data_IF_322589270691
#
_entry.id   IF_322589270691
#
_cell.length_a   1.000
_cell.length_b   1.000
_cell.length_c   1.000
_cell.angle_alpha   90.00
_cell.angle_beta   90.00
_cell.angle_gamma   90.00
#
_symmetry.space_group_name_H-M   'P 1'
#
loop_
_entity.id
_entity.type
_entity.pdbx_description
1 polymer ?
#
# COMPACT_ATOMS: atom_id res chain seq x y z
N UNK A 1 -3.17 -9.01 -3.09
CA UNK A 1 -2.36 -9.76 -2.81
C UNK A 1 -0.81 -9.10 -2.56
N UNK A 2 -0.70 -9.75 -1.17
CA UNK A 2 0.73 -9.28 -0.28
C UNK A 2 2.00 -10.08 -0.41
N UNK A 3 2.20 -11.34 -1.46
CA UNK A 3 2.88 -12.12 -1.39
C UNK A 3 4.20 -11.30 -1.71
N UNK A 4 5.31 -11.59 -1.15
CA UNK A 4 6.73 -11.26 -1.40
C UNK A 4 7.49 -12.59 -1.29
N UNK A 5 8.60 -12.18 -2.04
CA UNK A 5 9.83 -13.39 -2.18
C UNK A 5 10.88 -12.97 -1.52
N UNK A 6 12.10 -13.98 -1.18
CA UNK A 6 13.61 -13.42 -0.76
C UNK A 6 14.12 -12.47 -1.89
N UNK A 7 13.73 -12.13 -2.85
CA UNK A 7 14.71 -11.32 -4.36
C UNK A 7 13.24 -9.76 -3.89
N UNK A 8 12.77 -9.83 -3.16
CA UNK A 8 11.84 -8.55 -2.94
C UNK A 8 10.60 -8.72 -4.12
N UNK A 9 10.13 -10.26 -4.70
CA UNK A 9 9.54 -10.06 -5.88
C UNK A 9 7.73 -9.80 -5.08
N UNK A 10 6.91 -8.93 -5.80
CA UNK A 10 5.32 -9.02 -5.53
C UNK A 10 4.67 -8.99 -6.22
N UNK A 11 3.81 -9.25 -5.52
CA UNK A 11 2.05 -9.14 -5.65
C UNK A 11 2.08 -10.86 -6.55
N UNK A 12 0.69 -11.24 -7.21
CA UNK A 12 0.51 -12.57 -7.59
C UNK A 12 1.11 -13.01 -8.93
N UNK A 13 2.10 -11.93 -9.79
CA UNK A 13 2.71 -12.21 -10.91
C UNK A 13 4.56 -12.64 -10.34
N UNK A 14 4.46 -12.06 -8.81
CA UNK A 14 5.76 -12.44 -8.44
C UNK A 14 6.58 -11.40 -9.24
N UNK A 15 6.69 -10.17 -9.46
CA UNK A 15 7.54 -9.12 -10.14
C UNK A 15 8.77 -8.76 -9.25
N UNK A 16 9.98 -8.81 -9.66
CA UNK A 16 11.43 -8.17 -8.55
C UNK A 16 11.45 -6.27 -9.25
N UNK A 17 11.33 -5.80 -8.53
CA UNK A 17 11.62 -4.24 -8.27
C UNK A 17 12.16 -4.19 -9.91
N UNK A 18 13.51 -4.65 -10.37
CA UNK A 18 13.88 -3.94 -11.50
C UNK A 18 13.21 -4.61 -12.42
N UNK A 19 12.76 -5.19 -12.85
CA UNK A 19 11.58 -5.85 -14.36
C UNK A 19 10.83 -4.97 -13.53
N UNK A 20 10.08 -4.83 -12.74
CA UNK A 20 8.85 -4.15 -12.85
C UNK A 20 9.01 -3.06 -13.38
N UNK A 21 10.27 -2.27 -12.90
CA UNK A 21 10.08 -1.12 -13.60
C UNK A 21 10.70 -1.25 -15.01
N UNK A 22 11.33 -1.91 -15.50
CA UNK A 22 11.64 -1.81 -16.68
C UNK A 22 9.77 -2.43 -17.68
N UNK A 23 9.32 -3.01 -17.34
CA UNK A 23 7.88 -3.05 -17.55
C UNK A 23 6.61 -2.20 -17.11
N UNK A 24 7.06 -0.65 -16.98
CA UNK A 24 6.09 0.58 -16.45
C UNK A 24 5.98 0.26 -15.07
N UNK A 25 5.96 -0.55 -14.56
CA UNK A 25 5.40 -0.66 -13.04
C UNK A 25 6.01 0.19 -12.40
N UNK A 26 5.39 1.55 -11.94
CA UNK A 26 5.70 2.37 -11.71
C UNK A 26 5.66 1.91 -10.14
N UNK A 27 6.76 2.34 -9.11
CA UNK A 27 7.08 2.21 -7.61
C UNK A 27 7.24 3.09 -7.21
N UNK A 28 6.59 3.81 -6.22
CA UNK A 28 6.66 5.07 -5.36
C UNK A 28 6.50 4.96 -4.06
N UNK A 29 6.15 5.69 -3.10
CA UNK A 29 6.21 6.07 -1.68
C UNK A 29 4.79 5.07 -1.20
N UNK A 30 4.06 5.79 -2.11
CA UNK A 30 2.41 5.04 -1.82
C UNK A 30 1.78 4.14 -2.72
N UNK A 31 2.92 3.83 -3.90
CA UNK A 31 2.07 3.33 -4.83
C UNK A 31 3.25 2.05 -5.36
N UNK A 32 2.48 0.60 -5.11
CA UNK A 32 3.49 -0.16 -6.10
C UNK A 32 2.35 -1.29 -7.18
N UNK A 33 3.16 -0.75 -8.34
CA UNK A 33 2.28 -1.38 -9.41
C UNK A 33 2.38 -2.59 -9.59
N UNK A 34 3.31 -3.64 -9.28
CA UNK A 34 3.48 -5.01 -8.90
C UNK A 34 2.37 -5.71 -8.11
N UNK A 35 1.95 -4.98 -7.08
CA UNK A 35 0.81 -5.99 -6.55
C UNK A 35 -0.56 -5.03 -7.09
N UNK A 36 -0.71 -4.21 -7.78
CA UNK A 36 -1.64 -3.81 -8.84
C UNK A 36 -2.07 -4.80 -9.90
N UNK A 37 -3.46 -5.42 -9.99
CA UNK A 37 -3.71 -6.60 -10.46
C UNK A 37 -3.74 -6.42 -11.87
N UNK A 38 -4.49 -5.30 -12.10
CA UNK A 38 -4.84 -5.07 -13.96
C UNK A 38 -3.01 -4.92 -14.06
N UNK A 39 -2.20 -3.54 -13.78
CA UNK A 39 -0.98 -3.53 -13.78
C UNK A 39 0.19 -4.22 -13.91
N UNK A 40 0.17 -5.35 -13.05
CA UNK A 40 0.86 -6.17 -13.12
C UNK A 40 0.62 -7.35 -13.96
N UNK A 41 -0.75 -7.69 -14.24
CA UNK A 41 -1.08 -8.80 -15.05
C UNK A 41 -0.97 -8.00 -16.73
N UNK A 42 -0.79 -6.68 -16.64
CA UNK A 42 -0.45 -6.61 -18.48
C UNK A 42 1.16 -6.59 -18.68
N UNK A 43 1.73 -6.21 -17.42
CA UNK A 43 3.37 -6.08 -17.80
C UNK A 43 3.52 -7.65 -17.70
N UNK A 44 3.13 -8.44 -16.86
CA UNK A 44 3.61 -10.20 -16.99
C UNK A 44 3.08 -10.83 -18.47
N UNK A 45 1.95 -10.57 -19.36
CA UNK A 45 1.34 -10.73 -20.21
C UNK A 45 2.67 -10.11 -21.31
N UNK A 46 2.45 -8.90 -21.34
CA UNK A 46 3.67 -8.41 -22.28
C UNK A 46 5.23 -8.92 -22.06
N UNK A 47 5.93 -9.13 -20.51
CA UNK A 47 6.60 -9.80 -20.51
C UNK A 47 6.57 -11.16 -21.85
N UNK A 48 5.81 -12.27 -20.70
CA UNK A 48 5.93 -13.72 -21.54
C UNK A 48 5.40 -13.18 -23.30
N UNK A 49 4.70 -12.85 -23.77
CA UNK A 49 4.74 -12.27 -25.28
C UNK A 49 6.06 -11.92 -25.93
N UNK A 50 6.78 -11.04 -24.92
CA UNK A 50 8.07 -10.87 -25.89
C UNK A 50 9.30 -12.14 -25.69
N UNK A 51 9.10 -12.49 -24.16
CA UNK A 51 10.25 -13.61 -24.36
C UNK A 51 9.69 -15.03 -25.43
N UNK A 52 8.18 -15.27 -25.73
CA UNK A 52 7.96 -15.92 -26.58
C UNK A 52 8.30 -15.78 -27.68
N UNK A 53 8.43 -14.41 -28.13
CA UNK A 53 8.94 -13.99 -29.62
C UNK A 53 10.54 -14.15 -29.35
N UNK A 54 11.10 -13.73 -28.13
CA UNK A 54 12.77 -14.05 -28.02
C UNK A 54 13.10 -15.50 -28.63
N UNK A 55 12.47 -16.48 -27.75
CA UNK A 55 12.46 -17.47 -28.16
C UNK A 55 12.05 -18.68 -29.29
N UNK A 56 11.32 -17.75 -30.09
CA UNK A 56 10.99 -18.95 -31.78
C UNK A 56 9.81 -19.43 -31.30
N UNK A 57 8.96 -19.14 -30.37
CA UNK A 57 7.81 -19.74 -29.78
C UNK A 57 7.96 -20.64 -28.62
N UNK A 58 9.10 -21.35 -28.26
CA UNK A 58 8.80 -22.04 -27.40
C UNK A 58 9.27 -21.76 -25.83
N UNK A 59 7.80 -22.32 -25.51
CA UNK A 59 7.02 -21.99 -24.16
C UNK A 59 8.13 -22.28 -23.09
N UNK A 60 9.08 -23.64 -23.07
CA UNK A 60 9.82 -24.33 -22.41
C UNK A 60 10.99 -22.78 -21.80
N UNK A 61 11.77 -22.63 -23.00
CA UNK A 61 12.65 -22.11 -22.85
C UNK A 61 11.58 -20.33 -21.84
N UNK A 62 10.93 -19.90 -22.51
CA UNK A 62 9.83 -18.97 -22.32
C UNK A 62 9.66 -19.12 -20.76
N UNK A 63 9.21 -19.97 -20.07
CA UNK A 63 8.63 -19.85 -18.69
C UNK A 63 10.13 -19.69 -17.90
N UNK A 64 11.02 -20.60 -18.41
CA UNK A 64 12.68 -20.67 -17.80
C UNK A 64 12.99 -19.26 -17.77
N UNK A 65 12.77 -18.60 -18.74
CA UNK A 65 13.21 -17.33 -18.87
C UNK A 65 12.50 -16.49 -17.88
N UNK A 66 11.32 -16.27 -17.74
CA UNK A 66 10.32 -15.64 -16.99
C UNK A 66 11.24 -16.14 -15.00
N UNK A 67 11.19 -17.44 -15.10
CA UNK A 67 11.87 -17.48 -13.82
C UNK A 67 13.09 -16.91 -13.40
N UNK A 68 14.59 -17.23 -14.62
CA UNK A 68 15.59 -17.21 -13.92
C UNK A 68 16.36 -15.89 -14.88
N UNK A 69 15.27 -15.03 -15.73
CA UNK A 69 15.98 -14.38 -16.21
C UNK A 69 16.60 -14.85 -17.97
N UNK A 70 15.96 -14.01 -18.94
CA UNK A 70 16.10 -14.20 -19.93
C UNK A 70 17.87 -14.24 -20.90
N UNK A 71 18.69 -13.66 -19.88
CA UNK A 71 20.54 -13.44 -20.32
C UNK A 71 20.99 -14.46 -19.62
N UNK A 72 20.34 -15.30 -18.38
CA UNK A 72 20.74 -16.70 -17.92
C UNK A 72 20.21 -17.58 -18.99
N UNK A 73 19.31 -17.80 -19.50
CA UNK A 73 18.55 -18.46 -20.73
C UNK A 73 19.31 -19.09 -21.97
N UNK A 74 19.90 -17.06 -22.53
CA UNK A 74 20.27 -16.58 -23.61
C UNK A 74 22.01 -17.45 -23.51
N UNK A 75 22.80 -16.82 -22.29
CA UNK A 75 23.88 -17.63 -22.15
C UNK A 75 23.91 -19.20 -22.33
N UNK A 76 23.11 -19.59 -21.35
CA UNK A 76 22.89 -20.94 -21.32
C UNK A 76 22.72 -21.97 -22.77
N UNK A 77 21.63 -21.35 -23.79
CA UNK A 77 21.69 -21.53 -25.31
C UNK A 77 22.94 -21.32 -26.38
N UNK A 78 23.95 -20.29 -25.81
CA UNK A 78 25.21 -19.39 -26.51
C UNK A 78 26.15 -20.73 -26.02
N UNK A 79 26.52 -21.27 -24.65
CA UNK A 79 26.95 -22.37 -24.26
C UNK A 79 26.93 -23.65 -24.99
N UNK A 80 25.72 -23.93 -25.19
CA UNK A 80 25.64 -25.07 -25.95
C UNK A 80 25.56 -25.19 -26.85
N UNK A 81 25.08 -23.88 -27.96
CA UNK A 81 25.54 -23.93 -29.63
C UNK A 81 26.79 -23.80 -30.15
N UNK A 82 27.98 -23.32 -28.82
CA UNK A 82 28.85 -23.30 -28.88
C UNK A 82 30.20 -24.79 -28.87
N UNK A 83 29.42 -25.86 -28.17
CA UNK A 83 30.01 -26.91 -27.96
C UNK A 83 29.07 -28.21 -29.22
N UNK A 84 28.25 -27.29 -30.16
CA UNK A 84 27.11 -27.90 -31.17
C UNK A 84 26.38 -28.95 -30.03
N UNK A 85 25.88 -28.91 -28.93
CA UNK A 85 24.76 -30.02 -28.47
C UNK A 85 23.42 -28.58 -28.22
N UNK A 86 22.67 -29.52 -28.15
CA UNK A 86 21.08 -29.13 -28.62
C UNK A 86 20.75 -28.24 -27.42
N UNK A 87 19.58 -27.29 -27.96
CA UNK A 87 19.52 -25.74 -27.31
C UNK A 87 18.06 -26.11 -26.39
N UNK A 88 17.36 -26.93 -26.63
CA UNK A 88 16.12 -27.33 -25.95
C UNK A 88 16.09 -27.08 -24.12
N UNK A 89 14.61 -26.72 -23.84
CA UNK A 89 15.12 -26.51 -22.06
C UNK A 89 15.82 -27.59 -21.65
N UNK A 90 15.80 -28.82 -21.78
CA UNK A 90 16.17 -30.07 -21.44
C UNK A 90 17.54 -30.08 -21.16
N UNK A 91 18.29 -29.51 -22.34
CA UNK A 91 19.84 -30.02 -22.48
C UNK A 91 20.22 -28.53 -22.10
N UNK A 92 19.82 -27.70 -21.57
CA UNK A 92 20.09 -26.25 -21.03
C UNK A 92 20.69 -26.52 -19.30
N UNK A 93 22.02 -26.10 -19.27
CA UNK A 93 22.28 -25.85 -17.85
C UNK A 93 21.79 -24.41 -17.10
N UNK A 94 20.65 -24.86 -16.52
CA UNK A 94 19.99 -24.27 -15.98
C UNK A 94 20.34 -24.10 -14.24
N UNK A 95 19.83 -23.13 -13.23
CA UNK A 95 19.85 -23.38 -11.91
C UNK A 95 18.63 -24.50 -11.28
N UNK A 96 19.02 -25.19 -10.84
CA UNK A 96 18.10 -26.67 -10.25
C UNK A 96 16.52 -25.75 -10.35
N UNK A 97 16.46 -24.84 -9.38
CA UNK A 97 14.92 -24.19 -9.29
C UNK A 97 14.25 -23.85 -10.55
N UNK A 98 15.05 -23.52 -11.60
CA UNK A 98 14.47 -23.46 -12.89
C UNK A 98 13.79 -24.75 -13.44
N UNK A 99 14.99 -25.85 -13.40
CA UNK A 99 15.12 -27.14 -13.77
C UNK A 99 13.60 -27.88 -13.16
N UNK A 100 13.37 -27.03 -11.97
CA UNK A 100 12.18 -27.65 -11.20
C UNK A 100 10.40 -26.89 -11.82
N UNK A 101 10.68 -25.69 -12.35
CA UNK A 101 9.91 -24.68 -11.90
C UNK A 101 9.50 -25.01 -13.49
N UNK A 102 10.03 -25.32 -14.71
CA UNK A 102 8.95 -25.50 -15.46
C UNK A 102 8.45 -26.86 -15.50
N UNK A 103 8.92 -28.31 -15.27
CA UNK A 103 8.12 -29.66 -15.26
C UNK A 103 6.89 -29.24 -14.18
N UNK A 104 6.97 -27.99 -12.88
CA UNK A 104 6.11 -27.93 -12.31
C UNK A 104 4.84 -27.66 -12.86
N UNK A 105 4.92 -26.44 -14.03
CA UNK A 105 3.88 -26.12 -14.64
C UNK A 105 3.41 -26.75 -15.39
N UNK A 106 3.62 -27.84 -16.54
CA UNK A 106 3.62 -28.72 -17.10
C UNK A 106 2.76 -29.71 -16.70
N UNK A 107 3.42 -30.26 -14.92
CA UNK A 107 2.50 -30.91 -14.51
C UNK A 107 1.01 -30.57 -13.52
N UNK A 108 0.85 -28.91 -13.27
CA UNK A 108 0.04 -27.96 -13.08
C UNK A 108 -1.12 -28.34 -15.01
N UNK A 109 -0.37 -27.75 -15.47
CA UNK A 109 -1.01 -27.31 -16.82
C UNK A 109 -1.48 -28.99 -17.16
N UNK A 110 -1.37 -30.09 -17.18
CA UNK A 110 -1.80 -31.41 -17.18
C UNK A 110 -2.83 -31.90 -16.28
N UNK A 111 -2.71 -31.62 -14.76
CA UNK A 111 -3.30 -31.42 -13.79
C UNK A 111 -4.82 -31.16 -13.84
N UNK A 112 -4.85 -29.68 -14.33
CA UNK A 112 -6.07 -28.68 -14.67
C UNK A 112 -6.53 -29.06 -15.67
N UNK A 113 -6.05 -29.45 -17.07
CA UNK A 113 -6.55 -29.97 -18.64
C UNK A 113 -6.97 -31.61 -18.03
N UNK A 114 -6.76 -32.91 -17.25
CA UNK A 114 -7.06 -33.39 -17.33
C UNK A 114 -7.93 -34.10 -15.55
N UNK A 115 -8.56 -32.48 -14.64
CA UNK A 115 -8.52 -32.82 -13.44
C UNK A 115 -9.16 -33.94 -12.98
N UNK A 116 -10.25 -34.33 -13.97
CA UNK A 116 -10.85 -35.70 -13.83
C UNK A 116 -10.24 -37.25 -13.52
N UNK A 117 -9.52 -37.01 -14.34
CA UNK A 117 -8.54 -38.13 -14.57
C UNK A 117 -7.48 -38.27 -12.99
N UNK A 118 -7.02 -37.44 -12.77
CA UNK A 118 -6.04 -37.24 -11.41
C UNK A 118 -7.34 -37.01 -9.81
N UNK A 119 -8.69 -37.19 -10.07
CA UNK A 119 -9.87 -37.01 -9.05
C UNK A 119 -9.31 -35.65 -8.61
N UNK A 120 -8.76 -34.28 -9.41
CA UNK A 120 -8.66 -33.35 -8.47
C UNK A 120 -10.28 -32.26 -9.33
N UNK A 121 -10.77 -32.06 -7.99
CA UNK A 121 -12.45 -30.95 -8.03
C UNK A 121 -11.57 -29.23 -8.49
N UNK A 122 -11.87 -28.73 -9.57
CA UNK A 122 -11.72 -27.52 -9.74
C UNK A 122 -12.44 -26.57 -9.18
N UNK A 123 -12.20 -25.36 -8.56
CA UNK A 123 -12.81 -24.66 -7.99
C UNK A 123 -14.13 -23.78 -9.19
N UNK A 124 -15.34 -23.73 -8.51
CA UNK A 124 -16.63 -23.18 -9.94
C UNK A 124 -15.63 -21.66 -9.89
N UNK A 125 -15.78 -21.03 -10.96
CA UNK A 125 -15.31 -19.65 -11.02
C UNK A 125 -17.14 -18.78 -10.85
N UNK A 126 -17.46 -18.16 -10.02
CA UNK A 126 -17.83 -17.20 -9.52
C UNK A 126 -17.72 -15.66 -10.27
N UNK A 127 -18.81 -15.41 -11.14
CA UNK A 127 -18.48 -14.21 -11.91
C UNK A 127 -19.04 -13.33 -10.98
N UNK A 128 -20.03 -13.61 -9.91
CA UNK A 128 -19.95 -12.46 -9.00
C UNK A 128 -18.79 -11.64 -8.34
N UNK A 129 -17.84 -12.48 -8.28
CA UNK A 129 -16.66 -12.39 -7.69
C UNK A 129 -16.05 -11.74 -8.39
N UNK A 130 -15.87 -11.96 -9.86
CA UNK A 130 -15.45 -10.84 -10.51
C UNK A 130 -14.80 -9.55 -10.25
N UNK A 131 -13.63 -9.05 -10.52
CA UNK A 131 -13.41 -7.34 -10.71
C UNK A 131 -13.55 -6.78 -11.16
N UNK A 132 -15.03 -5.11 -11.43
CA UNK A 132 -14.70 -4.76 -12.32
C UNK A 132 -13.58 -3.28 -11.70
N UNK A 133 -13.50 -2.46 -13.13
CA UNK A 133 -12.59 -1.36 -12.64
C UNK A 133 -13.29 -0.31 -12.55
N UNK A 134 -13.25 0.93 -11.72
CA UNK A 134 -14.34 1.88 -11.38
C UNK A 134 -13.26 3.24 -11.76
N UNK A 135 -13.19 3.84 -12.61
CA UNK A 135 -13.01 5.10 -12.84
C UNK A 135 -12.91 6.36 -11.76
N UNK A 136 -11.70 6.95 -11.63
CA UNK A 136 -12.17 7.95 -10.87
C UNK A 136 -11.92 9.20 -11.14
N UNK A 137 -12.09 9.92 -11.21
CA UNK A 137 -11.80 11.56 -11.71
C UNK A 137 -10.60 12.93 -11.16
N UNK A 138 -10.90 12.05 -9.89
CA UNK A 138 -10.41 12.69 -8.61
C UNK A 138 -9.49 12.17 -7.43
N UNK A 139 -8.80 12.49 -6.81
CA UNK A 139 -8.23 11.66 -6.21
C UNK A 139 -9.27 11.62 -4.60
N UNK A 140 -9.40 10.41 -4.39
CA UNK A 140 -10.69 10.10 -3.26
C UNK A 140 -10.07 9.19 -1.81
N UNK A 141 -10.61 9.09 -0.93
CA UNK A 141 -10.25 8.65 0.16
C UNK A 141 -10.89 7.38 0.23
N UNK A 142 -9.84 6.08 0.36
CA UNK A 142 -10.35 4.56 0.21
C UNK A 142 -11.63 4.17 1.57
N UNK A 143 -11.09 5.20 2.67
CA UNK A 143 -13.01 4.97 3.25
C UNK A 143 -14.28 5.24 2.83
N UNK A 144 -14.09 6.24 2.07
CA UNK A 144 -15.17 7.31 1.49
C UNK A 144 -15.90 5.88 0.18
N UNK A 145 -15.02 5.86 -0.22
CA UNK A 145 -14.94 4.83 -1.97
C UNK A 145 -15.39 3.50 -1.04
N UNK A 146 -15.00 3.20 0.24
CA UNK A 146 -15.69 1.54 0.72
C UNK A 146 -17.35 2.12 1.20
N UNK A 147 -17.26 2.82 1.89
CA UNK A 147 -18.48 3.68 2.06
C UNK A 147 -19.88 3.25 0.94
N UNK A 148 -19.09 4.41 -0.33
CA UNK A 148 -20.05 4.13 -1.01
C UNK A 148 -20.14 3.00 -2.08
N UNK A 149 -19.48 2.15 -1.99
CA UNK A 149 -19.38 0.91 -2.88
C UNK A 149 -20.09 -0.23 -1.65
N UNK A 150 -20.89 0.20 -0.31
CA UNK A 150 -21.11 -1.01 0.70
C UNK A 150 -20.13 -1.88 0.96
N UNK A 151 -18.86 -1.74 0.89
CA UNK A 151 -17.91 -2.70 1.33
C UNK A 151 -16.84 -2.50 2.60
N UNK A 152 -16.14 -3.39 3.06
CA UNK A 152 -15.17 -3.14 4.12
C UNK A 152 -14.26 -2.17 3.69
N UNK A 153 -13.64 -1.33 4.10
CA UNK A 153 -12.06 -0.74 3.91
C UNK A 153 -11.03 -2.21 3.65
N UNK A 154 -11.39 -3.11 4.74
CA UNK A 154 -9.79 -4.11 4.70
C UNK A 154 -9.97 -4.76 3.39
N UNK A 155 -11.99 -5.28 2.82
CA UNK A 155 -11.67 -5.52 1.23
C UNK A 155 -11.36 -5.00 0.19
N UNK A 156 -11.71 -3.82 0.18
CA UNK A 156 -11.17 -2.93 -0.89
C UNK A 156 -9.66 -2.49 -0.65
N UNK A 157 -9.19 -2.25 0.08
CA UNK A 157 -7.61 -2.81 0.21
C UNK A 157 -6.95 -4.16 -0.41
N UNK A 158 -8.07 -4.71 0.17
CA UNK A 158 -6.98 -6.29 -0.64
C UNK A 158 -7.14 -6.15 -2.21
N UNK A 159 -8.15 -5.49 -2.72
CA UNK A 159 -8.73 -5.50 -4.33
C UNK A 159 -7.49 -4.31 -4.96
N UNK A 160 -7.19 -3.63 -4.22
CA UNK A 160 -6.22 -2.33 -4.40
C UNK A 160 -4.82 -2.55 -3.68
N UNK A 161 -4.43 -3.60 -3.69
CA UNK A 161 -3.20 -3.82 -3.03
C UNK A 161 -1.59 -3.54 -3.74
N UNK A 162 -2.21 -2.48 -4.57
CA UNK A 162 -1.05 -1.35 -5.57
C UNK A 162 -1.04 -0.40 -4.24
N UNK A 163 -1.79 0.54 -3.43
CA UNK A 163 -2.00 1.50 -3.13
C UNK A 163 -1.66 1.19 -1.76
N UNK A 164 -0.08 2.10 -1.49
CA UNK A 164 0.11 1.43 -0.36
C UNK A 164 -0.35 2.52 1.20
N UNK A 165 -1.11 3.96 0.89
CA UNK A 165 -1.51 5.09 1.64
C UNK A 165 -3.35 4.81 1.71
N UNK A 166 -3.92 5.80 2.25
CA UNK A 166 -5.45 5.66 2.65
C UNK A 166 -5.90 6.48 1.24
N UNK A 167 -5.31 7.54 0.01
CA UNK A 167 -6.19 7.76 -0.73
C UNK A 167 -5.57 7.35 -2.03
N UNK A 168 -6.96 6.88 -3.05
CA UNK A 168 -6.50 6.34 -4.53
C UNK A 168 -6.91 8.01 -5.35
N UNK A 169 -5.56 7.26 -6.48
CA UNK A 169 -5.52 8.33 -7.83
C UNK A 169 -4.57 9.47 -7.45
N UNK A 170 -3.88 9.53 -6.25
CA UNK A 170 -3.13 10.68 -6.47
C UNK A 170 -1.45 10.30 -6.78
N UNK A 171 -1.33 8.81 -6.75
CA UNK A 171 0.22 8.16 -6.96
C UNK A 171 0.06 7.27 -7.84
N UNK A 172 -0.73 6.54 -7.92
CA UNK A 172 -1.40 5.31 -8.28
C UNK A 172 -2.22 5.19 -9.66
N UNK A 173 -3.37 4.83 -9.97
CA UNK A 173 -4.31 4.30 -10.94
C UNK A 173 -5.75 5.50 -10.74
N UNK A 174 -5.51 5.86 -11.72
CA UNK A 174 -6.73 6.60 -11.79
C UNK A 174 -8.56 5.45 -11.59
N UNK A 175 -8.54 4.70 -10.98
CA UNK A 175 -9.04 3.49 -10.55
C UNK A 175 -9.00 2.71 -9.97
N UNK A 176 -10.22 2.53 -9.23
CA UNK A 176 -10.43 1.64 -8.01
C UNK A 176 -10.82 0.03 -8.57
N UNK A 177 -10.35 -0.95 -7.74
CA UNK A 177 -10.97 -2.12 -8.30
C UNK A 177 -11.65 -2.64 -6.74
N UNK A 178 -13.19 -2.96 -7.65
CA UNK A 178 -14.18 -3.37 -6.40
C UNK A 178 -14.67 -5.14 -7.46
N UNK A 179 -15.35 -5.32 -6.68
CA UNK A 179 -16.20 -6.93 -7.01
C UNK A 179 -17.32 -6.17 -7.64
N UNK A 180 -17.81 -6.82 -9.07
CA UNK A 180 -19.16 -6.31 -10.00
C UNK A 180 -20.08 -5.91 -9.31
N UNK A 181 -20.48 -6.77 -8.00
CA UNK A 181 -21.69 -6.11 -7.67
C UNK A 181 -21.70 -5.17 -7.22
N UNK A 182 -20.65 -4.54 -6.41
CA UNK A 182 -20.19 -2.94 -6.17
C UNK A 182 -20.06 -2.26 -7.05
N UNK A 183 -19.95 -2.39 -8.38
CA UNK A 183 -19.26 -1.16 -8.92
C UNK A 183 -20.24 -0.60 -9.87
N UNK A 184 -21.29 -0.77 -9.72
CA UNK A 184 -22.26 -0.14 -10.68
C UNK A 184 -23.18 0.94 -9.29
N UNK A 185 -23.06 0.30 -7.92
CA UNK A 185 -23.49 1.34 -7.21
C UNK A 185 -22.61 2.25 -6.82
N UNK A 186 -20.70 2.41 -6.81
CA UNK A 186 -20.09 3.10 -6.58
C UNK A 186 -20.48 3.46 -7.81
N UNK A 187 -20.37 3.61 -9.39
CA UNK A 187 -20.11 4.21 -10.72
C UNK A 187 -21.48 5.58 -10.08
N UNK A 188 -22.86 4.98 -9.63
CA UNK A 188 -23.86 6.06 -9.53
C UNK A 188 -23.72 7.23 -8.42
N UNK A 189 -22.65 6.61 -7.14
CA UNK A 189 -22.12 7.27 -6.34
C UNK A 189 -21.10 8.46 -6.96
N UNK A 190 -20.37 7.64 -8.20
CA UNK A 190 -19.50 8.81 -8.04
C UNK A 190 -19.92 9.82 -9.71
N UNK A 191 -20.78 9.15 -9.80
CA UNK A 191 -21.78 10.27 -11.16
C UNK A 191 -22.85 11.24 -11.00
N UNK A 192 -23.03 10.76 -9.39
CA UNK A 192 -24.25 11.91 -9.04
C UNK A 192 -23.74 13.38 -9.00
N UNK A 193 -22.36 13.47 -8.40
CA UNK A 193 -21.46 15.06 -8.35
C UNK A 193 -21.95 14.78 -6.81
N UNK A 194 -22.48 14.46 -5.66
CA UNK A 194 -22.25 14.33 -4.27
C UNK A 194 -20.53 14.06 -4.31
N UNK A 195 -19.61 13.84 -4.75
CA UNK A 195 -18.31 13.99 -4.53
C UNK A 195 -17.88 14.84 -4.44
N UNK A 196 -18.06 16.23 -5.65
CA UNK A 196 -17.79 17.35 -5.69
C UNK A 196 -18.30 18.41 -4.53
N UNK A 197 -19.51 17.87 -4.15
CA UNK A 197 -20.81 18.81 -3.00
C UNK A 197 -19.98 18.15 -1.26
N UNK A 198 -19.20 16.85 -1.33
CA UNK A 198 -18.64 16.33 -0.30
C UNK A 198 -17.17 16.53 -0.46
N UNK A 199 -16.22 17.05 -1.74
CA UNK A 199 -14.88 17.40 -1.22
C UNK A 199 -15.03 18.73 -1.65
N UNK A 200 -16.46 19.38 -2.04
CA UNK A 200 -15.93 21.08 -1.40
C UNK A 200 -16.68 21.74 -0.01
N UNK A 201 -17.31 20.62 0.75
CA UNK A 201 -17.59 20.94 1.97
C UNK A 201 -16.42 20.32 2.78
N UNK A 202 -15.54 19.38 2.23
CA UNK A 202 -14.43 18.67 3.31
C UNK A 202 -13.16 19.58 2.58
N UNK A 203 -13.02 20.48 1.29
CA UNK A 203 -12.25 21.55 1.25
C UNK A 203 -12.32 23.29 1.50
N UNK A 204 -13.66 23.42 1.87
CA UNK A 204 -13.86 24.56 2.15
C UNK A 204 -13.73 25.05 3.67
N UNK A 205 -13.05 23.87 4.61
CA UNK A 205 -12.54 24.13 6.09
C UNK A 205 -11.25 24.71 6.06
N UNK A 206 -10.97 25.81 6.03
CA UNK A 206 -9.66 26.44 6.60
C UNK A 206 -10.23 26.49 8.07
N UNK A 207 -11.30 26.34 8.14
CA UNK A 207 -11.62 26.73 9.93
C UNK A 207 -11.38 25.87 10.81
N UNK A 208 -10.57 26.33 11.83
CA UNK A 208 -9.97 25.29 12.83
C UNK A 208 -10.88 23.93 13.37
N UNK A 209 -10.29 23.09 13.28
CA UNK A 209 -10.97 21.81 13.40
C UNK A 209 -11.00 21.14 14.36
N UNK A 210 -12.70 21.49 14.38
CA UNK A 210 -13.84 21.64 15.38
C UNK A 210 -13.99 19.84 15.57
N UNK A 211 -13.55 19.39 16.54
CA UNK A 211 -14.23 18.10 17.06
C UNK A 211 -15.11 17.62 15.93
N UNK A 212 -14.57 16.08 15.23
CA UNK A 212 -15.45 15.45 14.44
C UNK A 212 -16.35 14.27 16.00
N UNK A 213 -17.58 13.75 15.57
CA UNK A 213 -18.18 12.58 16.51
C UNK A 213 -18.17 11.53 16.21
N UNK A 214 -18.13 10.71 16.64
CA UNK A 214 -18.46 8.83 16.63
C UNK A 214 -18.97 8.30 17.49
N UNK A 215 -20.56 7.74 16.77
CA UNK A 215 -21.35 7.31 18.03
C UNK A 215 -21.20 6.06 18.30
N UNK A 216 -20.61 5.61 19.39
CA UNK A 216 -20.63 3.68 19.46
C UNK A 216 -21.54 2.66 19.18
N UNK A 217 -21.65 1.93 18.31
CA UNK A 217 -22.18 0.87 18.35
C UNK A 217 -22.37 -0.04 18.77
N UNK A 218 -23.13 -1.45 18.37
CA UNK A 218 -22.81 -2.57 19.08
C UNK A 218 -21.41 -3.37 18.92
N UNK A 219 -21.43 -3.66 19.93
CA UNK A 219 -20.09 -4.53 19.40
C UNK A 219 -18.29 -3.84 19.41
N UNK A 220 -18.64 -2.59 18.85
CA UNK A 220 -17.37 -1.90 19.30
C UNK A 220 -16.45 -1.82 20.60
N UNK A 221 -15.34 -1.37 20.07
CA UNK A 221 -14.37 -1.24 21.65
C UNK A 221 -13.64 -0.70 21.79
N UNK A 222 -12.81 0.27 22.29
CA UNK A 222 -12.42 1.71 21.85
C UNK A 222 -10.95 1.27 21.44
N UNK A 223 -10.44 0.46 21.78
CA UNK A 223 -9.07 -0.32 20.68
C UNK A 223 -9.75 -0.59 19.11
N UNK A 224 -10.66 -0.99 18.63
CA UNK A 224 -11.62 -0.89 17.85
C UNK A 224 -11.43 0.05 16.92
N UNK A 225 -11.94 1.18 17.89
CA UNK A 225 -12.26 2.62 17.04
C UNK A 225 -11.06 3.35 17.12
N UNK A 226 -10.27 3.66 17.98
CA UNK A 226 -9.23 4.02 17.88
C UNK A 226 -7.98 3.00 16.53
N UNK A 227 -8.17 2.19 16.38
CA UNK A 227 -7.48 1.51 14.90
C UNK A 227 -8.24 1.70 14.02
N UNK A 228 -9.63 1.98 13.93
CA UNK A 228 -9.93 2.42 12.27
C UNK A 228 -10.18 3.75 12.15
N UNK A 229 -9.60 5.08 13.59
CA UNK A 229 -9.71 6.24 13.40
C UNK A 229 -7.94 6.66 13.04
N UNK A 230 -6.90 5.68 13.02
CA UNK A 230 -5.43 5.75 13.23
C UNK A 230 -5.07 6.50 14.53
N UNK A 231 -5.38 6.11 15.60
CA UNK A 231 -5.54 7.00 16.62
C UNK A 231 -4.80 6.35 17.89
N UNK A 232 -4.47 6.58 18.91
CA UNK A 232 -3.79 5.67 20.05
C UNK A 232 -5.32 5.70 21.03
N UNK A 233 -5.41 4.83 21.54
CA UNK A 233 -6.91 4.73 22.81
C UNK A 233 -6.45 5.40 23.83
N UNK A 234 -5.13 5.58 24.12
CA UNK A 234 -5.06 7.00 24.81
C UNK A 234 -5.51 8.74 24.69
N UNK A 235 -5.04 8.30 22.92
CA UNK A 235 -5.74 9.93 22.59
C UNK A 235 -6.91 9.88 22.29
N UNK A 236 -7.92 8.89 22.16
CA UNK A 236 -9.08 8.52 22.22
C UNK A 236 -9.70 8.89 23.54
N UNK A 237 -9.24 8.34 24.64
CA UNK A 237 -9.47 8.40 26.30
C UNK A 237 -9.47 9.85 26.78
N UNK A 238 -8.25 10.64 26.41
CA UNK A 238 -8.13 11.92 27.07
C UNK A 238 -9.12 12.60 26.21
N UNK A 239 -9.23 12.84 24.91
CA UNK A 239 -10.26 13.79 23.94
C UNK A 239 -12.08 13.38 24.81
N UNK A 240 -12.10 12.16 25.14
CA UNK A 240 -13.56 12.16 25.91
C UNK A 240 -13.35 11.58 27.57
N UNK A 241 -12.26 12.09 28.12
CA UNK A 241 -12.24 12.06 29.46
C UNK A 241 -12.90 10.70 30.12
N UNK A 242 -12.34 9.76 29.39
CA UNK A 242 -12.61 8.00 29.35
C UNK A 242 -11.93 7.73 30.58
N UNK A 243 -12.08 7.25 31.67
CA UNK A 243 -11.12 6.33 33.03
C UNK A 243 -10.50 5.26 32.25
N UNK A 244 -11.43 4.63 30.94
CA UNK A 244 -11.15 2.91 30.87
C UNK A 244 -11.62 3.15 29.58
N UNK A 245 -11.61 1.72 29.05
CA UNK A 245 -12.04 0.95 27.96
C UNK A 245 -13.54 0.63 27.41
N UNK A 246 -14.24 0.96 28.54
CA UNK A 246 -15.44 0.41 28.56
C UNK A 246 -16.34 1.94 27.75
N UNK A 247 -17.16 1.48 26.77
CA UNK A 247 -18.21 1.66 25.99
C UNK A 247 -19.61 1.97 25.96
N UNK A 248 -20.01 3.02 26.33
CA UNK A 248 -22.08 2.39 26.29
C UNK A 248 -22.09 2.79 24.77
N UNK A 249 -23.11 1.61 24.02
CA UNK A 249 -23.55 1.44 22.91
C UNK A 249 -24.70 2.76 23.03
N UNK A 250 -24.26 3.90 21.68
CA UNK A 250 -25.18 5.32 21.21
C UNK A 250 -23.88 5.87 22.61
N UNK A 251 -23.69 6.13 22.79
CA UNK A 251 -22.36 7.11 23.45
C UNK A 251 -21.64 7.65 22.08
N UNK A 252 -21.23 9.22 22.05
CA UNK A 252 -20.91 9.71 21.09
C UNK A 252 -19.37 10.28 21.61
N UNK A 253 -18.27 9.98 20.75
CA UNK A 253 -16.78 10.02 21.42
C UNK A 253 -16.67 11.28 20.36
N UNK A 254 -15.90 12.25 20.70
CA UNK A 254 -15.34 13.31 20.02
C UNK A 254 -14.48 12.74 19.79
N UNK A 255 -13.75 12.64 18.13
CA UNK A 255 -12.06 11.98 17.46
C UNK A 255 -12.07 13.26 16.48
N UNK A 256 -10.91 13.60 17.02
CA UNK A 256 -10.06 14.47 16.16
C UNK A 256 -9.87 15.92 16.91
N UNK A 257 -9.63 16.17 17.88
CA UNK A 257 -9.17 17.37 18.29
C UNK A 257 -7.61 17.18 17.66
N UNK A 258 -7.14 18.13 17.02
CA UNK A 258 -5.78 17.77 16.18
C UNK A 258 -4.60 17.66 17.03
N UNK A 259 -3.80 16.73 16.71
CA UNK A 259 -2.73 16.44 17.17
C UNK A 259 -1.97 17.33 18.01
N UNK A 260 -1.82 17.23 19.05
CA UNK A 260 -0.84 18.43 20.04
C UNK A 260 0.31 19.24 19.43
N UNK A 261 0.46 18.73 18.60
CA UNK A 261 1.53 19.01 17.43
C UNK A 261 1.28 20.15 17.13
N UNK A 262 0.09 20.04 15.78
CA UNK A 262 -0.74 21.13 15.51
C UNK A 262 -1.02 22.64 15.94
N UNK A 263 -2.17 21.85 17.55
CA UNK A 263 -2.36 23.17 18.24
C UNK A 263 -1.35 23.80 18.58
N UNK A 264 -0.13 23.41 19.03
CA UNK A 264 1.32 23.99 19.34
C UNK A 264 2.18 24.63 18.65
N UNK A 265 1.68 24.32 17.05
CA UNK A 265 2.51 25.25 15.55
C UNK A 265 1.37 25.96 15.30
N UNK A 266 -0.18 25.78 15.27
CA UNK A 266 -0.36 26.78 15.16
C UNK A 266 -0.80 28.05 15.99
N UNK A 267 -0.51 27.83 17.87
CA UNK A 267 -0.30 28.50 19.00
C UNK A 267 0.46 30.31 18.52
N UNK A 268 1.32 29.93 17.35
CA UNK A 268 2.70 30.59 17.04
C UNK A 268 3.77 30.84 18.54
N UNK A 269 3.55 30.19 19.59
CA UNK A 269 4.42 30.12 20.33
C UNK A 269 6.16 28.77 19.80
N UNK A 270 6.39 29.52 18.92
CA UNK A 270 7.70 28.88 18.59
C UNK A 270 9.06 29.49 19.38
N UNK A 271 9.48 28.59 20.18
CA UNK A 271 11.16 28.82 20.39
C UNK A 271 12.12 28.13 19.76
N UNK A 272 13.12 29.33 19.30
CA UNK A 272 14.50 28.67 18.38
C UNK A 272 15.19 28.11 19.50
N UNK A 273 15.84 26.69 19.46
CA UNK A 273 16.56 26.03 20.52
C UNK A 273 18.08 25.76 19.58
N UNK A 274 19.04 26.50 20.36
CA UNK A 274 20.44 26.02 19.49
C UNK A 274 21.12 24.80 20.33
N UNK A 275 21.31 23.57 19.56
CA UNK A 275 21.71 22.51 20.17
C UNK A 275 23.02 22.73 20.64
N UNK A 276 23.82 22.26 21.88
CA UNK A 276 24.82 22.46 22.84
C UNK A 276 25.20 21.05 22.51
N UNK A 277 26.68 21.03 22.94
CA UNK A 277 27.36 19.69 23.06
C UNK A 277 26.96 19.01 24.06
N UNK A 278 26.28 17.77 23.68
CA UNK A 278 26.02 16.47 24.36
C UNK A 278 24.13 16.96 24.31
N UNK A 279 23.60 17.07 23.52
CA UNK A 279 22.30 16.74 23.53
C UNK A 279 22.01 15.85 22.21
N UNK A 280 20.89 15.47 22.82
CA UNK A 280 20.02 14.52 21.82
C UNK A 280 18.90 15.55 21.40
N UNK A 281 18.06 14.94 20.20
CA UNK A 281 16.76 15.60 20.04
C UNK A 281 15.72 14.57 21.25
N UNK A 282 15.98 13.46 21.86
CA UNK A 282 15.64 12.88 22.88
C UNK A 282 15.70 14.32 24.37
N UNK A 283 16.65 14.35 24.70
CA UNK A 283 16.79 14.85 25.59
C UNK A 283 16.42 16.35 25.40
N UNK A 284 16.50 17.13 24.23
CA UNK A 284 15.91 18.26 23.78
C UNK A 284 14.16 18.00 24.29
N UNK A 285 13.64 17.21 23.49
CA UNK A 285 11.76 17.22 23.52
C UNK A 285 11.89 16.70 24.99
N UNK A 286 12.57 16.21 25.50
CA UNK A 286 11.92 15.80 27.07
C UNK A 286 11.90 17.25 27.82
N UNK A 287 13.04 18.08 27.84
CA UNK A 287 13.15 19.58 28.46
C UNK A 287 12.51 20.16 28.19
N UNK A 288 11.96 20.30 26.92
CA UNK A 288 11.20 21.45 26.54
C UNK A 288 9.45 20.41 26.26
N UNK A 289 9.18 19.73 26.94
CA UNK A 289 7.96 18.89 27.38
C UNK A 289 7.44 19.04 25.93
N UNK A 290 7.86 18.31 24.79
CA UNK A 290 7.01 18.15 23.09
C UNK A 290 7.89 16.82 22.75
N UNK A 291 7.22 15.95 22.11
CA UNK A 291 7.25 14.69 21.51
C UNK A 291 8.33 15.20 20.19
N UNK A 292 9.17 13.51 20.95
CA UNK A 292 10.72 13.72 19.64
C UNK A 292 9.65 13.50 18.47
N UNK A 293 8.42 12.73 18.23
CA UNK A 293 8.02 12.78 16.72
C UNK A 293 7.64 14.31 16.10
N UNK A 294 7.05 15.14 16.96
CA UNK A 294 7.10 16.47 16.69
C UNK A 294 8.23 17.60 16.03
N UNK A 295 9.10 17.44 16.90
CA UNK A 295 10.07 18.10 16.70
C UNK A 295 10.86 17.49 15.51
N UNK A 296 10.73 16.27 15.25
CA UNK A 296 11.50 16.01 13.85
C UNK A 296 10.45 16.26 12.82
N UNK A 297 9.27 16.89 13.18
CA UNK A 297 8.04 16.83 11.67
C UNK A 297 8.18 18.62 11.71
N UNK A 298 8.77 19.40 12.60
CA UNK A 298 9.06 20.73 12.57
C UNK A 298 10.24 21.12 11.95
N UNK A 299 10.87 19.89 11.75
CA UNK A 299 12.75 20.72 11.50
C UNK A 299 12.70 19.46 10.92
N UNK A 300 13.85 20.26 9.38
CA UNK A 300 14.33 19.52 8.47
C UNK A 300 15.61 18.79 9.29
N UNK A 301 16.09 17.68 8.50
CA UNK A 301 17.43 17.20 8.62
C UNK A 301 17.88 16.69 10.47
N UNK A 302 17.01 16.33 10.81
CA UNK A 302 17.01 16.14 11.92
C UNK A 302 17.89 14.68 12.54
N UNK A 303 18.14 14.13 11.53
CA UNK A 303 18.87 12.34 11.92
C UNK A 303 20.04 12.62 12.05
N UNK A 304 21.04 14.21 11.92
CA UNK A 304 22.82 13.98 12.64
C UNK A 304 22.87 15.26 12.86
N UNK A 305 22.40 15.49 13.94
CA UNK A 305 22.29 16.61 14.88
C UNK A 305 23.68 16.89 15.72
N UNK A 306 24.19 18.03 15.24
CA UNK A 306 24.93 18.97 15.55
C UNK A 306 25.32 19.62 16.54
N UNK A 307 26.42 19.90 17.61
CA UNK A 307 26.43 20.75 18.27
C UNK A 307 26.28 22.45 17.89
N UNK A 308 25.35 23.66 17.67
CA UNK A 308 25.39 24.90 16.84
C UNK A 308 24.39 24.68 15.40
N UNK A 309 23.37 23.48 15.78
CA UNK A 309 22.52 23.78 14.37
C UNK A 309 21.09 24.15 15.48
N UNK A 310 19.95 24.70 14.46
CA UNK A 310 19.32 25.42 15.29
C UNK A 310 17.55 24.60 14.83
N UNK A 311 17.24 24.22 15.90
CA UNK A 311 15.68 23.68 15.82
C UNK A 311 14.28 24.61 16.64
N UNK A 312 13.54 24.59 15.53
CA UNK A 312 12.12 25.21 16.12
C UNK A 312 11.50 24.11 16.90
N UNK A 313 10.79 24.91 18.29
CA UNK A 313 10.19 23.90 19.13
C UNK A 313 9.28 25.00 19.26
N UNK A 314 7.43 24.19 19.11
CA UNK A 314 6.40 24.50 19.68
C UNK A 314 6.05 23.95 21.04
N UNK A 315 6.50 25.01 21.99
CA UNK A 315 6.10 24.58 22.89
C UNK A 315 4.67 25.71 24.25
N UNK A 316 3.92 24.91 25.38
CA UNK A 316 3.04 25.41 25.93
C UNK A 316 3.78 26.33 26.72
N UNK A 317 3.36 27.59 26.55
CA UNK A 317 3.59 28.81 27.59
C UNK A 317 5.07 28.83 27.18
N UNK A 318 5.13 30.37 27.34
CA UNK A 318 6.95 31.13 26.96
C UNK A 318 7.44 31.17 28.26
N UNK A 319 7.37 30.18 28.60
CA UNK A 319 8.29 29.89 30.46
C UNK A 319 9.88 29.60 29.92
N UNK A 320 10.80 30.68 29.31
CA UNK A 320 11.93 30.65 28.76
C UNK A 320 12.75 29.83 30.08
N UNK A 321 13.41 28.91 29.86
CA UNK A 321 14.57 27.99 30.62
C UNK A 321 16.14 28.57 29.84
N UNK A 322 16.26 29.07 31.10
CA UNK A 322 17.79 29.91 30.59
C UNK A 322 18.83 28.76 29.68
#
# INVERSE_FOLDING_TARGET
PHATSGANAAGIWQIIPSTGRNYGLKQTRNYDARRDVVASTTAALDMMQRLNKMFDGDWLLTVAAYNSGEGRVMRAIKANKARGKPTDFWSLSLPRETKLYVPKMLALSEILKNSKRYGVRLPTTDESRALARVRLNSPVEMAQVADMAGMSISKLKTFNAGVKGSTLGVSGPQYVMVPKKHAEQLRESLASGEIDAVQSQLIADNTPLNSRSYKVRSGDTLSGIASQLGVSTKDLQQWNNLRGSRLKIGQSLTVGAGSSAQRLANNSDSITYRVRKGDSLSSIARRHGVNIKDVMRWNHDTDNLQPGDQLTLFVKDNSTPD
#
